data_IF_035379348911
#
_entry.id   IF_035379348911
#
_cell.length_a   1.000
_cell.length_b   1.000
_cell.length_c   1.000
_cell.angle_alpha   90.00
_cell.angle_beta   90.00
_cell.angle_gamma   90.00
#
_symmetry.space_group_name_H-M   'P 1'
#
loop_
_entity.id
_entity.type
_entity.pdbx_description
1 polymer ?
#
# COMPACT_ATOMS: atom_id res chain seq x y z
N UNK A 1 3.86 12.95 -23.72
CA UNK A 1 4.12 11.95 -22.38
C UNK A 1 4.14 12.76 -21.24
N UNK A 2 3.57 12.38 -20.41
CA UNK A 2 3.63 12.47 -19.28
C UNK A 2 4.94 12.77 -18.49
N UNK A 3 5.20 13.78 -18.33
CA UNK A 3 6.65 13.89 -17.22
C UNK A 3 6.70 14.81 -16.32
N UNK A 4 7.98 14.35 -15.77
CA UNK A 4 7.79 14.67 -13.99
C UNK A 4 9.22 15.10 -13.91
N UNK A 5 9.55 16.22 -13.19
CA UNK A 5 11.20 17.23 -13.17
C UNK A 5 11.33 16.23 -11.66
N UNK A 6 12.07 15.61 -11.57
CA UNK A 6 12.59 15.52 -9.79
C UNK A 6 13.95 16.25 -9.36
N UNK A 7 14.52 17.01 -10.17
CA UNK A 7 15.56 18.43 -9.62
C UNK A 7 14.62 19.49 -9.40
N UNK A 8 13.24 19.58 -8.87
CA UNK A 8 12.59 20.48 -9.01
C UNK A 8 12.91 22.17 -9.69
N UNK A 9 13.34 22.07 -10.39
CA UNK A 9 14.32 23.20 -11.13
C UNK A 9 15.52 23.28 -11.31
N UNK A 10 15.92 22.83 -9.54
CA UNK A 10 17.23 23.28 -9.64
C UNK A 10 18.67 22.52 -10.09
N UNK A 11 18.67 21.62 -11.17
CA UNK A 11 19.64 21.09 -12.04
C UNK A 11 20.12 19.63 -11.10
N UNK A 12 19.99 20.11 -10.01
CA UNK A 12 20.42 18.54 -8.85
C UNK A 12 18.98 18.32 -8.55
N UNK A 13 18.73 17.20 -7.73
CA UNK A 13 17.81 16.59 -7.48
C UNK A 13 18.07 16.57 -5.72
N UNK A 14 17.35 17.48 -5.17
CA UNK A 14 18.07 17.79 -3.43
C UNK A 14 17.42 16.64 -2.65
N UNK A 15 18.01 16.61 -1.56
CA UNK A 15 17.51 15.39 -0.54
C UNK A 15 16.06 16.00 -0.15
N UNK A 16 14.91 15.67 0.38
CA UNK A 16 13.77 15.45 0.68
C UNK A 16 13.08 16.34 1.67
N UNK A 17 14.20 16.94 2.51
CA UNK A 17 13.94 18.45 3.73
C UNK A 17 14.33 19.50 2.99
N UNK A 18 15.02 19.33 2.00
CA UNK A 18 15.61 20.33 1.48
C UNK A 18 15.09 20.67 0.12
N UNK A 19 14.10 20.09 -0.31
CA UNK A 19 12.77 20.73 -1.34
C UNK A 19 12.14 21.58 -1.71
N UNK A 20 11.45 22.82 -1.80
CA UNK A 20 10.83 23.97 -1.96
C UNK A 20 9.56 23.66 -1.43
N UNK A 21 9.69 24.36 0.13
CA UNK A 21 8.22 24.17 0.82
C UNK A 21 6.70 24.41 -0.33
N UNK A 22 7.01 24.98 -1.06
CA UNK A 22 5.69 24.50 -2.47
C UNK A 22 5.29 23.11 -3.06
N UNK A 23 6.30 21.92 -3.16
CA UNK A 23 6.54 20.67 -2.96
C UNK A 23 5.56 20.04 -2.10
N UNK A 24 6.14 20.41 -0.51
CA UNK A 24 5.62 19.54 0.57
C UNK A 24 3.95 19.67 0.49
N UNK A 25 3.84 17.82 0.78
CA UNK A 25 2.83 18.03 1.05
C UNK A 25 2.39 17.23 2.57
N UNK A 26 1.80 17.33 3.50
CA UNK A 26 1.74 16.61 4.86
C UNK A 26 0.03 15.91 5.15
N UNK A 27 -0.27 14.60 4.20
CA UNK A 27 -1.36 14.04 4.77
C UNK A 27 -1.27 13.17 5.53
N UNK A 28 -2.48 12.96 6.69
CA UNK A 28 -2.62 11.78 7.01
C UNK A 28 -1.21 11.39 8.19
N UNK A 29 -0.41 12.61 8.37
CA UNK A 29 0.58 12.38 9.17
C UNK A 29 1.95 12.32 8.24
N UNK A 30 1.57 11.58 7.15
CA UNK A 30 2.72 11.57 6.05
C UNK A 30 3.20 12.64 5.03
N UNK A 31 4.73 12.91 5.27
CA UNK A 31 4.61 13.55 4.36
C UNK A 31 5.50 13.18 2.81
N UNK A 32 5.02 14.48 2.15
CA UNK A 32 5.20 14.06 0.35
C UNK A 32 5.65 15.19 -0.18
N UNK A 33 6.54 14.44 -1.22
CA UNK A 33 6.88 15.60 -2.26
C UNK A 33 5.52 15.29 -3.61
N UNK A 34 4.77 16.42 -3.88
CA UNK A 34 4.30 16.50 -4.86
C UNK A 34 4.45 17.46 -5.53
N UNK A 35 4.64 16.49 -7.27
CA UNK A 35 5.00 17.33 -8.70
C UNK A 35 4.07 16.86 -9.65
N UNK A 36 3.14 17.78 -10.11
CA UNK A 36 2.58 18.05 -10.92
C UNK A 36 3.08 17.52 -12.15
N UNK A 37 2.82 16.62 -13.40
CA UNK A 37 3.23 16.41 -14.14
C UNK A 37 2.99 17.78 -15.25
N UNK A 38 3.72 17.03 -16.67
CA UNK A 38 3.16 17.91 -18.09
C UNK A 38 1.53 18.27 -18.25
N UNK A 39 1.22 16.85 -18.47
CA UNK A 39 -0.25 16.86 -18.81
C UNK A 39 -1.32 16.81 -17.72
N UNK A 40 -1.14 17.50 -16.51
CA UNK A 40 -1.98 17.42 -14.85
C UNK A 40 -2.11 16.01 -14.27
N UNK A 41 -1.07 15.19 -14.42
CA UNK A 41 -0.72 13.86 -13.44
C UNK A 41 -0.25 14.50 -12.20
N UNK A 42 -0.81 13.79 -11.55
CA UNK A 42 0.02 13.78 -10.05
C UNK A 42 1.02 12.95 -9.54
N UNK A 43 2.16 13.15 -8.86
CA UNK A 43 2.75 11.92 -8.39
C UNK A 43 3.36 12.46 -6.86
N UNK A 44 3.53 11.72 -5.81
CA UNK A 44 3.67 11.91 -4.41
C UNK A 44 4.60 10.98 -4.22
N UNK A 45 5.63 11.61 -3.57
CA UNK A 45 6.53 10.95 -3.32
C UNK A 45 6.58 10.85 -1.49
N UNK A 46 7.00 9.37 -0.94
CA UNK A 46 7.06 9.65 0.59
C UNK A 46 8.75 10.13 0.38
N UNK A 47 8.87 10.45 1.79
CA UNK A 47 10.59 10.24 2.01
C UNK A 47 11.07 9.04 1.75
N UNK A 48 10.53 7.54 1.79
CA UNK A 48 10.99 6.33 1.16
C UNK A 48 10.90 6.04 -0.77
N UNK A 49 10.22 7.17 -1.02
CA UNK A 49 10.30 6.92 -2.53
C UNK A 49 11.34 8.16 -3.18
N UNK A 50 11.68 8.78 -2.31
CA UNK A 50 12.21 10.20 -3.29
C UNK A 50 13.56 9.79 -3.27
N UNK A 51 14.56 8.61 -2.75
CA UNK A 51 15.90 8.44 -3.17
C UNK A 51 15.81 7.91 -4.20
N UNK A 52 14.34 7.14 -4.87
CA UNK A 52 14.20 6.43 -5.73
C UNK A 52 13.23 6.73 -6.91
N UNK A 53 13.38 8.23 -6.64
CA UNK A 53 12.64 9.11 -7.79
C UNK A 53 12.80 8.85 -9.15
N UNK A 54 14.27 8.82 -9.93
CA UNK A 54 14.53 8.03 -11.37
C UNK A 54 13.52 6.76 -11.46
N UNK A 55 13.76 5.93 -10.70
CA UNK A 55 13.00 4.55 -10.69
C UNK A 55 11.47 4.57 -11.00
N UNK A 56 10.93 5.40 -10.12
CA UNK A 56 9.68 5.55 -10.02
C UNK A 56 8.36 6.40 -10.99
N UNK A 57 9.24 7.29 -11.65
CA UNK A 57 8.59 7.88 -13.02
C UNK A 57 7.53 6.92 -13.68
N UNK A 58 7.00 7.77 -13.99
CA UNK A 58 5.24 6.80 -15.15
C UNK A 58 6.90 6.35 -16.46
N UNK A 59 7.18 6.73 -16.49
CA UNK A 59 7.78 6.21 -18.06
C UNK A 59 8.63 4.94 -17.74
N UNK A 60 9.28 4.50 -16.50
CA UNK A 60 9.77 3.69 -16.23
C UNK A 60 8.51 2.30 -16.15
N UNK A 61 7.13 2.38 -16.11
CA UNK A 61 6.64 1.29 -15.58
C UNK A 61 4.98 1.28 -15.90
N UNK A 62 4.51 2.81 -16.33
CA UNK A 62 3.07 3.24 -16.64
C UNK A 62 2.83 3.35 -18.29
N UNK A 63 3.66 3.88 -18.53
CA UNK A 63 3.69 4.20 -20.00
C UNK A 63 3.69 2.95 -20.75
N UNK A 64 2.85 2.65 -22.23
CA UNK A 64 3.03 2.08 -22.99
C UNK A 64 2.72 0.80 -22.50
N UNK A 65 1.85 0.88 -21.42
CA UNK A 65 1.81 -0.48 -20.14
C UNK A 65 2.46 -1.69 -19.67
N UNK A 66 3.63 -0.78 -19.44
CA UNK A 66 4.67 -1.10 -18.49
C UNK A 66 4.35 -2.36 -17.23
N UNK A 67 3.82 -2.35 -16.60
CA UNK A 67 3.03 -2.88 -15.44
C UNK A 67 2.76 -3.82 -15.93
N UNK A 68 2.14 -4.65 -17.32
CA UNK A 68 1.49 -5.58 -18.06
C UNK A 68 2.32 -6.20 -18.69
N UNK A 69 3.29 -5.42 -19.57
CA UNK A 69 4.03 -6.23 -20.50
C UNK A 69 4.97 -7.11 -20.11
N UNK A 70 6.43 -6.36 -19.21
CA UNK A 70 6.75 -6.85 -18.73
C UNK A 70 6.56 -7.26 -16.97
N UNK A 71 5.64 -6.54 -16.26
CA UNK A 71 4.98 -6.92 -15.42
C UNK A 71 4.37 -8.29 -14.98
N UNK A 72 4.65 -8.49 -13.73
CA UNK A 72 3.22 -9.95 -13.40
C UNK A 72 2.81 -9.53 -12.62
N UNK A 73 0.97 -9.41 -12.62
CA UNK A 73 -0.16 -9.90 -12.32
C UNK A 73 0.09 -10.76 -10.98
N UNK A 74 0.17 -10.38 -9.84
CA UNK A 74 -0.19 -11.19 -8.72
C UNK A 74 -1.00 -12.09 -8.63
N UNK A 75 -1.13 -13.26 -8.71
CA UNK A 75 -2.02 -14.78 -8.43
C UNK A 75 -2.17 -14.71 -7.21
N UNK A 76 -3.67 -14.77 -6.81
CA UNK A 76 -4.30 -14.55 -5.67
C UNK A 76 -4.65 -13.13 -5.22
N UNK A 77 -4.13 -12.33 -5.58
CA UNK A 77 -4.59 -10.84 -5.64
C UNK A 77 -5.97 -10.31 -6.15
N UNK A 78 -6.97 -10.18 -4.88
CA UNK A 78 -8.26 -9.70 -5.19
C UNK A 78 -8.48 -8.61 -6.27
N UNK A 79 -7.01 -7.47 -6.20
CA UNK A 79 -7.41 -6.13 -7.25
C UNK A 79 -6.34 -6.32 -8.54
N UNK A 80 -5.83 -5.30 -9.03
CA UNK A 80 -4.96 -5.64 -10.03
C UNK A 80 -3.21 -4.66 -9.33
N UNK A 81 -2.54 -5.68 -9.13
CA UNK A 81 -1.67 -5.82 -8.51
C UNK A 81 -0.77 -6.55 -9.29
N UNK A 82 0.57 -5.60 -9.97
CA UNK A 82 1.69 -6.22 -10.33
C UNK A 82 2.82 -6.02 -9.43
N UNK A 83 4.02 -7.02 -9.73
CA UNK A 83 4.90 -6.90 -9.88
C UNK A 83 5.73 -6.21 -11.08
N UNK A 84 6.43 -5.28 -10.94
CA UNK A 84 7.44 -4.70 -12.27
C UNK A 84 8.77 -4.73 -11.73
N UNK A 85 9.10 -5.14 -12.50
CA UNK A 85 10.54 -4.96 -12.14
C UNK A 85 11.58 -3.92 -13.29
N UNK A 86 12.19 -2.69 -12.25
CA UNK A 86 12.63 -1.58 -12.96
C UNK A 86 14.03 -1.41 -12.55
N UNK A 87 14.29 -0.79 -13.71
CA UNK A 87 15.87 -0.66 -13.72
C UNK A 87 16.25 0.44 -12.82
N UNK A 88 17.48 0.32 -11.99
CA UNK A 88 18.28 0.80 -11.10
C UNK A 88 19.30 0.92 -10.84
N UNK A 89 20.37 2.18 -10.45
CA UNK A 89 21.92 2.35 -11.02
C UNK A 89 22.48 1.42 -9.93
N UNK A 90 22.04 1.13 -8.20
CA UNK A 90 22.68 0.52 -7.69
C UNK A 90 22.20 -0.96 -7.30
N UNK A 91 20.72 -1.38 -7.47
CA UNK A 91 20.30 -2.21 -7.33
C UNK A 91 19.32 -3.18 -8.48
N UNK A 92 20.24 -3.72 -8.64
CA UNK A 92 20.06 -5.05 -10.00
C UNK A 92 18.81 -5.59 -9.86
N UNK A 93 18.49 -6.07 -8.74
CA UNK A 93 16.92 -6.38 -8.19
C UNK A 93 15.67 -6.08 -7.71
N UNK A 94 15.81 -4.18 -8.21
CA UNK A 94 15.03 -3.54 -7.78
C UNK A 94 13.23 -3.93 -8.28
N UNK A 95 12.27 -4.02 -7.81
CA UNK A 95 10.76 -3.96 -8.39
C UNK A 95 9.98 -2.98 -7.36
N UNK A 96 9.03 -3.14 -8.58
CA UNK A 96 7.83 -2.01 -7.60
C UNK A 96 6.76 -3.25 -7.53
N UNK A 97 5.82 -2.82 -6.20
CA UNK A 97 5.04 -3.47 -6.68
C UNK A 97 3.44 -2.46 -7.09
N UNK A 98 3.09 -2.59 -8.08
CA UNK A 98 2.22 -1.19 -8.82
C UNK A 98 0.65 -1.90 -8.18
N UNK A 99 0.01 -1.17 -7.55
CA UNK A 99 -1.38 -1.35 -6.86
C UNK A 99 -2.11 -0.51 -7.73
N UNK A 100 -3.46 -0.75 -8.05
CA UNK A 100 -4.57 -0.18 -8.53
C UNK A 100 -5.88 0.03 -7.27
N UNK A 101 -5.25 1.42 -6.95
CA UNK A 101 -6.36 1.71 -5.56
C UNK A 101 -8.09 1.09 -6.03
N UNK A 102 -9.01 0.70 -5.13
CA UNK A 102 -9.83 0.28 -5.10
C UNK A 102 -11.39 1.30 -4.34
N UNK A 103 -10.62 2.02 -3.67
CA UNK A 103 -11.48 3.13 -3.12
C UNK A 103 -12.90 3.55 -3.73
N UNK A 104 -13.91 4.26 -3.02
CA UNK A 104 -15.28 3.97 -3.15
C UNK A 104 -15.52 2.77 -4.28
N UNK A 105 -15.26 1.20 -4.46
CA UNK A 105 -16.27 0.02 -4.90
C UNK A 105 -16.59 -0.24 -3.38
N UNK A 106 -17.22 -1.86 -3.89
CA UNK A 106 -17.52 -2.67 -3.03
C UNK A 106 -16.81 -3.84 -2.68
N UNK A 107 -16.44 -3.64 -1.29
CA UNK A 107 -15.76 -4.69 -0.34
C UNK A 107 -16.04 -5.74 -0.63
N UNK A 108 -15.62 -7.52 -1.09
CA UNK A 108 -16.22 -8.72 -0.71
C UNK A 108 -15.45 -9.29 -0.14
N UNK A 109 -15.45 -9.17 1.89
CA UNK A 109 -14.62 -9.56 1.94
C UNK A 109 -15.05 -11.47 2.74
N UNK A 110 -14.50 -12.31 2.61
CA UNK A 110 -15.08 -13.72 2.57
C UNK A 110 -14.35 -13.79 4.53
N UNK A 111 -15.40 -14.17 5.65
CA UNK A 111 -15.34 -14.11 6.42
C UNK A 111 -15.31 -15.92 7.10
N UNK A 112 -14.37 -15.83 7.96
CA UNK A 112 -14.19 -17.35 8.25
C UNK A 112 -15.04 -17.47 9.50
N UNK A 113 -15.94 -18.80 9.27
CA UNK A 113 -16.80 -19.30 10.08
C UNK A 113 -17.08 -19.01 11.80
N UNK A 114 -15.48 -18.95 12.49
CA UNK A 114 -15.39 -18.74 13.62
C UNK A 114 -15.50 -17.32 14.21
N UNK A 115 -15.66 -16.13 13.24
CA UNK A 115 -15.29 -15.04 13.37
C UNK A 115 -16.97 -14.24 13.17
N UNK A 116 -17.89 -15.15 12.19
CA UNK A 116 -19.18 -14.63 11.85
C UNK A 116 -19.74 -14.13 13.61
N UNK A 117 -19.34 -15.11 14.38
CA UNK A 117 -20.20 -15.21 15.76
C UNK A 117 -19.47 -13.50 16.65
N UNK A 118 -18.40 -12.93 16.64
CA UNK A 118 -17.70 -12.06 17.07
C UNK A 118 -18.59 -10.76 16.52
N UNK A 119 -19.82 -10.40 17.11
CA UNK A 119 -20.33 -9.26 16.55
C UNK A 119 -19.70 -7.92 16.67
N UNK A 120 -18.52 -7.42 17.29
CA UNK A 120 -17.87 -6.24 16.88
C UNK A 120 -16.76 -6.57 15.78
N UNK A 121 -16.50 -8.06 15.57
CA UNK A 121 -15.33 -7.51 13.92
C UNK A 121 -16.41 -7.76 12.90
N UNK A 122 -18.27 -8.27 13.46
CA UNK A 122 -18.68 -8.29 12.22
C UNK A 122 -19.52 -6.65 12.30
N UNK A 123 -19.63 -6.07 12.75
CA UNK A 123 -19.61 -4.64 12.41
C UNK A 123 -18.88 -3.83 11.99
N UNK A 124 -17.51 -4.15 11.95
CA UNK A 124 -16.18 -3.30 11.04
C UNK A 124 -16.38 -3.80 9.54
N UNK A 125 -17.04 -5.28 9.66
CA UNK A 125 -16.68 -5.65 8.38
C UNK A 125 -18.37 -5.30 7.70
N UNK A 126 -19.28 -5.18 8.12
CA UNK A 126 -20.49 -4.58 7.44
C UNK A 126 -20.22 -3.07 7.23
N UNK A 127 -19.09 -2.31 8.15
CA UNK A 127 -18.80 -1.03 7.64
C UNK A 127 -17.44 -0.98 6.86
N UNK A 128 -16.91 -2.05 6.08
CA UNK A 128 -15.59 -1.92 5.62
C UNK A 128 -15.67 -1.16 4.44
N UNK A 129 -14.39 -0.60 4.16
CA UNK A 129 -14.49 0.67 3.03
C UNK A 129 -13.01 0.23 2.27
N UNK A 130 -12.47 0.03 1.28
CA UNK A 130 -11.43 0.29 1.05
C UNK A 130 -10.97 1.49 1.23
N UNK A 131 -9.30 1.66 1.80
CA UNK A 131 -8.89 3.07 2.18
C UNK A 131 -8.22 3.57 1.02
N UNK A 132 -8.43 4.60 0.98
CA UNK A 132 -8.16 5.86 0.38
C UNK A 132 -6.43 5.89 0.29
N UNK A 133 -5.93 6.10 -0.92
CA UNK A 133 -4.52 6.27 -1.07
C UNK A 133 -3.79 6.56 -0.21
N UNK A 134 -4.04 7.76 0.06
CA UNK A 134 -3.28 8.34 1.21
C UNK A 134 -3.48 7.62 2.85
N UNK A 135 -4.43 7.36 3.05
CA UNK A 135 -4.92 6.56 4.13
C UNK A 135 -4.48 5.18 4.37
N UNK A 136 -4.35 4.61 3.36
CA UNK A 136 -3.12 3.43 3.09
C UNK A 136 -1.96 3.39 3.82
N UNK A 137 -1.25 4.32 3.19
CA UNK A 137 0.26 4.94 3.03
C UNK A 137 0.34 5.34 4.54
N UNK A 138 -0.83 6.19 5.03
CA UNK A 138 -0.40 6.52 6.87
C UNK A 138 -0.71 5.67 7.44
N UNK A 139 -1.78 4.44 7.64
CA UNK A 139 -1.63 3.41 8.37
C UNK A 139 -0.69 2.76 8.34
N UNK A 140 -0.07 2.42 7.32
CA UNK A 140 1.15 1.51 7.01
C UNK A 140 2.68 2.37 7.66
N UNK A 141 2.22 3.35 7.78
CA UNK A 141 3.40 4.27 8.17
C UNK A 141 3.18 3.91 10.02
N UNK A 142 2.18 4.52 10.09
CA UNK A 142 1.75 4.16 12.04
C UNK A 142 1.94 2.75 12.37
N UNK A 143 1.60 1.70 11.87
CA UNK A 143 1.72 0.00 11.87
C UNK A 143 3.15 0.10 11.99
N UNK A 144 4.42 0.51 10.79
CA UNK A 144 5.03 0.36 10.86
C UNK A 144 6.40 0.94 12.23
N UNK A 145 5.90 1.60 12.65
CA UNK A 145 6.33 2.26 13.75
C UNK A 145 6.24 1.89 15.30
N UNK A 146 5.10 0.97 14.99
CA UNK A 146 4.40 0.34 16.13
C UNK A 146 4.81 -1.21 16.26
N UNK A 147 5.42 -1.93 14.67
CA UNK A 147 5.44 -3.29 14.81
C UNK A 147 6.77 -3.91 14.28
N UNK A 148 7.49 -2.81 14.62
CA UNK A 148 9.29 -2.94 14.72
C UNK A 148 9.59 -4.05 15.27
N UNK A 149 10.65 -5.18 14.46
CA UNK A 149 10.80 -6.27 14.94
C UNK A 149 9.54 -7.62 15.02
N UNK A 150 8.47 -7.41 14.54
CA UNK A 150 7.09 -8.61 14.27
C UNK A 150 7.04 -8.68 13.21
N UNK A 151 6.56 -7.29 12.23
CA UNK A 151 6.62 -8.13 10.82
C UNK A 151 7.55 -6.69 10.23
N UNK A 152 7.40 -6.92 9.05
CA UNK A 152 8.40 -6.64 8.11
C UNK A 152 6.75 -5.71 7.29
N UNK A 153 7.01 -4.28 7.44
CA UNK A 153 5.65 -3.84 5.79
C UNK A 153 6.60 -3.35 4.48
N UNK A 154 6.29 -3.30 3.42
CA UNK A 154 6.44 -2.92 2.03
C UNK A 154 6.29 -1.71 2.44
N UNK A 155 7.59 -0.93 1.93
CA UNK A 155 7.91 0.86 1.80
C UNK A 155 6.82 1.23 0.91
N UNK A 156 6.22 2.02 1.22
CA UNK A 156 5.38 3.35 0.47
C UNK A 156 5.87 3.68 -0.24
N UNK A 157 5.88 3.82 -1.68
CA UNK A 157 7.32 5.01 -2.55
C UNK A 157 6.43 5.97 -2.58
N UNK A 158 5.30 5.79 -3.79
CA UNK A 158 4.51 7.07 -4.36
C UNK A 158 3.45 6.46 -4.62
N UNK A 159 2.37 7.53 -4.73
CA UNK A 159 1.24 7.43 -5.04
C UNK A 159 1.45 8.35 -6.74
N UNK A 160 1.11 7.43 -7.74
CA UNK A 160 0.38 8.08 -8.92
C UNK A 160 -0.84 8.00 -9.29
N UNK A 161 -1.31 9.51 -9.95
CA UNK A 161 -2.41 9.54 -10.90
C UNK A 161 -2.23 9.73 -11.78
N UNK A 162 -2.73 9.15 -13.31
CA UNK A 162 -2.49 9.96 -14.49
C UNK A 162 -3.52 10.30 -14.64
N UNK A 163 -3.29 11.44 -15.59
CA UNK A 163 -4.30 12.85 -15.66
C UNK A 163 -5.79 12.36 -16.34
N UNK A 164 -5.87 11.33 -16.78
CA UNK A 164 -6.94 10.33 -17.49
C UNK A 164 -7.82 10.46 -16.64
N UNK A 165 -9.02 10.73 -16.74
CA UNK A 165 -10.39 11.00 -16.19
C UNK A 165 -11.33 9.35 -16.92
N UNK A 166 -12.15 9.06 -16.13
CA UNK A 166 -13.01 7.91 -16.26
C UNK A 166 -14.53 8.43 -15.48
N UNK A 167 -15.61 7.95 -16.04
CA UNK A 167 -16.70 7.65 -15.13
C UNK A 167 -16.56 7.02 -14.45
N UNK A 168 -17.29 7.69 -13.07
CA UNK A 168 -17.19 6.82 -11.63
C UNK A 168 -17.24 5.30 -12.02
N UNK A 169 -18.65 4.94 -12.44
CA UNK A 169 -19.05 3.59 -12.58
C UNK A 169 -17.68 2.70 -13.27
N UNK A 170 -16.95 3.47 -14.37
CA UNK A 170 -15.72 2.85 -14.98
C UNK A 170 -14.95 2.45 -13.92
N UNK A 171 -14.88 3.03 -12.94
CA UNK A 171 -13.59 2.61 -11.76
C UNK A 171 -14.66 1.92 -10.34
N UNK A 172 -16.15 1.91 -10.55
CA UNK A 172 -17.13 0.99 -9.99
C UNK A 172 -17.54 1.72 -8.41
N UNK A 173 -16.69 3.17 -8.75
CA UNK A 173 -16.74 4.29 -7.57
C UNK A 173 -18.48 4.32 -7.21
N UNK A 174 -18.94 4.57 -5.98
CA UNK A 174 -20.09 4.61 -5.12
C UNK A 174 -20.22 6.40 -4.89
N UNK A 175 -21.17 6.66 -5.86
CA UNK A 175 -21.09 8.11 -5.62
C UNK A 175 -21.12 8.90 -4.27
N UNK A 176 -22.67 7.86 -3.66
CA UNK A 176 -22.54 7.95 -2.02
C UNK A 176 -21.34 8.16 -1.33
N UNK A 177 -20.24 7.55 -1.76
CA UNK A 177 -18.85 7.74 -0.98
C UNK A 177 -18.05 8.63 -1.07
N UNK A 178 -18.16 9.60 -2.22
CA UNK A 178 -17.69 10.48 -2.48
C UNK A 178 -17.17 11.83 -1.27
N UNK A 179 -18.35 12.07 -1.14
CA UNK A 179 -18.53 13.28 0.17
C UNK A 179 -17.60 12.17 1.67
N UNK A 180 -17.65 11.56 2.30
CA UNK A 180 -17.20 10.89 2.98
C UNK A 180 -15.75 10.92 2.99
N UNK A 181 -14.74 10.09 2.02
CA UNK A 181 -13.43 10.29 1.37
C UNK A 181 -12.72 11.63 1.18
N UNK A 182 -14.00 12.42 0.55
CA UNK A 182 -13.26 13.99 0.37
C UNK A 182 -13.39 14.77 1.85
N UNK A 183 -14.29 14.40 3.13
CA UNK A 183 -14.39 15.00 4.35
C UNK A 183 -12.60 14.51 5.02
N UNK A 184 -12.90 13.12 5.02
CA UNK A 184 -12.00 12.04 5.65
C UNK A 184 -10.05 13.07 4.98
N UNK A 185 -9.89 13.24 3.81
CA UNK A 185 -8.72 13.92 3.43
C UNK A 185 -8.59 15.25 3.74
N UNK A 186 -9.61 16.05 3.23
CA UNK A 186 -9.71 17.41 4.07
C UNK A 186 -8.83 17.52 5.79
N UNK A 187 -10.18 17.03 6.59
CA UNK A 187 -9.55 16.35 7.61
C UNK A 187 -8.01 15.99 7.69
N UNK A 188 -7.38 15.24 7.17
CA UNK A 188 -6.19 14.44 7.47
C UNK A 188 -5.13 15.66 7.10
N UNK A 189 -5.14 17.20 6.75
CA UNK A 189 -4.12 18.11 6.21
C UNK A 189 -4.72 18.93 6.93
N UNK A 190 -3.71 19.35 7.82
CA UNK A 190 -3.03 20.06 9.19
C UNK A 190 -3.09 21.78 8.94
N UNK A 191 -2.49 21.77 7.43
CA UNK A 191 -2.13 23.42 7.10
C UNK A 191 -3.14 23.58 5.85
N UNK A 192 -3.53 24.97 6.65
CA UNK A 192 -4.24 26.04 5.98
C UNK A 192 -3.39 26.70 5.02
N UNK A 193 -2.52 26.93 4.97
CA UNK A 193 -1.25 27.81 4.21
C UNK A 193 -0.90 27.02 2.81
N UNK A 194 -1.09 25.84 2.49
CA UNK A 194 -0.66 25.20 1.63
C UNK A 194 -1.91 24.67 1.06
N UNK A 195 -1.83 24.81 -0.31
CA UNK A 195 -2.97 24.09 -1.54
C UNK A 195 -3.31 22.36 -1.13
N UNK A 196 -4.96 22.09 -0.44
CA UNK A 196 -5.60 20.99 -0.27
C UNK A 196 -5.28 20.38 -0.66
N UNK A 197 -4.81 19.05 -0.70
CA UNK A 197 -4.98 18.05 -2.15
C UNK A 197 -6.10 17.30 -1.63
N UNK A 198 -7.10 17.14 -2.94
CA UNK A 198 -8.33 16.88 -2.80
C UNK A 198 -8.67 15.76 -3.82
N UNK A 199 -9.21 14.18 -3.72
CA UNK A 199 -9.32 13.21 -4.43
C UNK A 199 -9.91 13.76 -5.59
N UNK A 200 -9.51 13.42 -6.76
CA UNK A 200 -10.37 13.11 -8.21
C UNK A 200 -11.04 12.05 -8.49
N UNK A 201 -12.37 12.34 -7.84
CA UNK A 201 -13.19 10.90 -8.32
C UNK A 201 -13.15 10.17 -9.19
N UNK A 202 -12.84 11.21 -10.60
CA UNK A 202 -12.74 10.70 -11.99
C UNK A 202 -11.34 9.99 -12.16
N UNK A 203 -10.35 10.25 -11.39
CA UNK A 203 -8.71 9.34 -11.61
C UNK A 203 -8.66 8.54 -11.48
N UNK A 204 -7.96 7.68 -11.61
CA UNK A 204 -7.29 6.17 -10.79
C UNK A 204 -6.25 6.34 -10.23
N UNK A 205 -5.83 6.30 -9.26
CA UNK A 205 -4.51 6.37 -7.75
C UNK A 205 -3.97 4.45 -8.34
N UNK A 206 -2.79 5.03 -8.13
CA UNK A 206 -2.00 4.13 -8.42
C UNK A 206 -0.58 3.86 -7.11
N UNK A 207 -0.60 2.95 -5.97
CA UNK A 207 0.13 3.12 -4.94
C UNK A 207 0.97 1.98 -5.83
N UNK A 208 2.50 3.06 -5.56
CA UNK A 208 3.66 2.50 -5.50
C UNK A 208 4.28 2.02 -4.42
N UNK A 209 4.70 0.40 -3.90
CA UNK A 209 5.21 0.06 -3.04
C UNK A 209 6.86 -0.53 -3.81
N UNK A 210 8.06 -0.51 -3.07
CA UNK A 210 8.72 -1.63 -3.16
C UNK A 210 8.40 -3.22 -2.75
N UNK A 211 9.11 -3.96 -3.90
CA UNK A 211 8.83 -5.32 -3.72
C UNK A 211 9.85 -6.14 -2.51
N UNK A 212 8.82 -7.11 -1.88
CA UNK A 212 9.18 -7.57 -0.66
C UNK A 212 9.75 -9.07 -1.17
N UNK A 213 11.01 -9.30 -0.59
CA UNK A 213 11.71 -10.86 -1.68
C UNK A 213 11.01 -11.83 -0.13
N UNK A 214 10.58 -12.80 -0.78
CA UNK A 214 9.84 -13.87 -0.55
C UNK A 214 8.44 -14.79 -1.05
N UNK A 215 7.62 -15.40 -0.35
CA UNK A 215 6.35 -16.26 -0.77
C UNK A 215 5.73 -16.01 -0.01
N UNK A 216 4.36 -16.12 -0.59
CA UNK A 216 3.21 -15.92 0.80
C UNK A 216 3.18 -17.28 1.24
N UNK A 217 2.82 -17.45 2.23
CA UNK A 217 2.26 -18.99 3.08
C UNK A 217 1.61 -19.94 2.15
N UNK A 218 0.45 -19.33 1.12
CA UNK A 218 -0.15 -20.81 0.85
C UNK A 218 0.86 -21.08 -0.57
N UNK A 219 1.82 -19.82 -1.09
CA UNK A 219 3.17 -20.77 -2.14
C UNK A 219 3.97 -21.46 -1.31
N UNK A 220 4.05 -21.31 -0.16
CA UNK A 220 5.13 -21.80 0.98
C UNK A 220 4.70 -22.96 1.46
N UNK A 221 3.16 -23.24 1.84
CA UNK A 221 2.54 -24.34 1.86
C UNK A 221 2.34 -25.25 0.95
N UNK A 222 1.87 -24.88 -0.39
CA UNK A 222 1.97 -25.58 -2.12
C UNK A 222 3.41 -26.34 -2.37
N UNK A 223 4.82 -25.63 -1.96
CA UNK A 223 6.04 -26.16 -2.31
C UNK A 223 6.37 -27.23 -0.87
N UNK A 224 5.73 -27.17 -0.30
CA UNK A 224 5.80 -28.40 0.89
C UNK A 224 6.92 -27.78 2.06
N UNK A 225 7.22 -26.45 2.17
CA UNK A 225 7.64 -26.40 2.86
C UNK A 225 7.43 -25.80 4.55
N UNK A 226 6.07 -25.62 3.95
CA UNK A 226 5.08 -25.02 5.66
C UNK A 226 3.94 -26.23 5.82
N UNK A 227 3.81 -26.86 6.54
CA UNK A 227 3.01 -27.18 7.03
C UNK A 227 1.37 -26.50 7.15
N UNK A 228 0.18 -27.37 6.56
CA UNK A 228 -0.95 -26.53 6.50
C UNK A 228 -1.09 -25.91 8.03
N UNK A 229 -1.01 -26.96 8.91
CA UNK A 229 -0.45 -26.63 10.46
C UNK A 229 0.15 -25.47 10.78
N UNK A 230 1.35 -25.44 10.63
CA UNK A 230 1.81 -23.89 10.72
C UNK A 230 1.27 -23.00 9.57
N UNK A 231 0.72 -23.56 8.72
CA UNK A 231 0.13 -21.70 7.79
C UNK A 231 -0.92 -21.44 8.40
N UNK A 232 -1.93 -22.05 9.42
CA UNK A 232 -2.95 -22.04 9.95
C UNK A 232 -2.59 -20.99 11.22
N UNK A 233 -1.97 -21.78 12.20
CA UNK A 233 -0.99 -21.54 13.16
C UNK A 233 -0.75 -19.70 12.98
N UNK A 234 0.55 -19.85 11.63
CA UNK A 234 1.30 -18.52 11.69
C UNK A 234 0.10 -17.50 11.46
N UNK A 235 -0.89 -17.61 10.21
CA UNK A 235 -1.86 -17.05 9.81
C UNK A 235 -2.66 -16.20 10.86
N UNK A 236 -3.20 -17.03 11.78
CA UNK A 236 -4.05 -16.81 13.36
C UNK A 236 -3.38 -15.62 14.25
N UNK A 237 -1.99 -16.43 14.41
CA UNK A 237 -0.96 -15.67 15.62
C UNK A 237 -0.64 -14.18 14.84
N UNK A 238 -0.66 -13.98 13.39
CA UNK A 238 -0.42 -12.85 13.51
C UNK A 238 -1.47 -12.19 12.87
N UNK A 239 -2.76 -12.39 12.94
CA UNK A 239 -3.56 -11.34 13.51
C UNK A 239 -3.96 -11.63 15.13
N UNK A 240 -3.69 -12.42 15.57
CA UNK A 240 -3.82 -11.92 17.61
C UNK A 240 -2.72 -10.95 17.14
N UNK A 241 -1.47 -10.81 17.10
CA UNK A 241 -0.51 -10.51 16.83
C UNK A 241 -1.04 -8.25 16.80
N UNK A 242 -1.74 -8.31 15.40
CA UNK A 242 -2.03 -7.24 14.66
C UNK A 242 -2.78 -6.76 16.15
N UNK A 243 -3.69 -7.13 16.24
CA UNK A 243 -5.17 -7.15 17.40
C UNK A 243 -4.37 -6.30 18.70
N UNK A 244 -2.87 -6.88 19.18
CA UNK A 244 -2.43 -6.79 20.27
C UNK A 244 -1.69 -5.01 19.71
N UNK A 245 -1.52 -5.16 19.09
CA UNK A 245 -1.23 -3.83 18.39
C UNK A 245 -2.52 -2.50 18.27
N UNK A 246 -3.26 -3.06 18.27
CA UNK A 246 -4.69 -2.12 17.97
C UNK A 246 -5.29 -2.26 16.58
N UNK A 247 -4.58 -3.05 16.00
CA UNK A 247 -4.58 -2.86 14.33
C UNK A 247 -5.45 -4.02 13.81
N UNK A 248 -5.99 -4.26 12.60
CA UNK A 248 -6.33 -5.25 12.23
C UNK A 248 -6.81 -5.24 10.55
N UNK A 249 -6.59 -6.61 9.69
CA UNK A 249 -6.80 -6.61 8.53
C UNK A 249 -7.80 -7.31 8.27
N UNK A 250 -8.87 -6.63 7.59
CA UNK A 250 -10.75 -7.00 7.79
C UNK A 250 -10.74 -8.52 6.58
N UNK A 251 -9.83 -8.56 6.08
CA UNK A 251 -9.46 -9.85 5.01
C UNK A 251 -8.35 -10.34 5.09
N UNK A 252 -7.67 -10.39 6.61
CA UNK A 252 -6.20 -11.21 7.23
C UNK A 252 -6.83 -12.82 6.27
N UNK A 253 -5.45 -13.51 5.44
CA UNK A 253 -5.88 -14.36 4.97
C UNK A 253 -3.97 -14.85 5.10
N UNK A 254 -3.29 -16.14 4.60
CA UNK A 254 -2.46 -16.73 4.31
C UNK A 254 -1.53 -15.77 3.50
N UNK A 255 -2.42 -15.64 2.25
CA UNK A 255 -1.63 -15.02 1.48
C UNK A 255 -1.31 -13.67 1.66
N UNK A 256 -1.27 -13.15 2.76
CA UNK A 256 -0.88 -11.46 3.34
C UNK A 256 -0.22 -11.75 4.24
N UNK A 257 0.64 -12.81 4.16
CA UNK A 257 2.09 -13.06 5.14
C UNK A 257 3.42 -13.52 4.31
N UNK A 258 4.07 -12.81 3.92
CA UNK A 258 5.27 -13.10 3.29
C UNK A 258 6.44 -14.06 3.67
N UNK A 259 6.80 -15.30 4.01
CA UNK A 259 7.96 -15.73 4.41
C UNK A 259 9.25 -15.64 3.30
N UNK A 260 10.27 -15.57 4.04
CA UNK A 260 11.81 -16.10 3.26
C UNK A 260 12.24 -17.31 3.32
N UNK A 261 11.93 -18.08 2.04
CA UNK A 261 12.15 -19.55 2.04
C UNK A 261 14.48 -19.40 2.41
N UNK A 262 15.00 -20.65 2.74
CA UNK A 262 16.37 -20.57 2.64
C UNK A 262 16.61 -21.88 2.49
N UNK A 263 17.93 -21.68 1.00
CA UNK A 263 18.13 -22.87 0.61
C UNK A 263 18.24 -23.88 1.52
N UNK A 264 17.94 -25.16 1.42
CA UNK A 264 17.73 -26.75 2.32
C UNK A 264 17.42 -26.20 3.83
N UNK A 265 17.01 -25.10 4.15
CA UNK A 265 16.61 -24.87 6.12
C UNK A 265 15.25 -24.28 6.30
N UNK A 266 14.33 -24.91 5.43
CA UNK A 266 13.23 -24.65 5.27
C UNK A 266 12.71 -22.58 5.19
N UNK A 267 12.43 -22.09 6.18
CA UNK A 267 12.20 -20.43 6.06
C UNK A 267 12.78 -19.73 6.92
N UNK A 268 13.45 -18.22 6.73
CA UNK A 268 13.87 -17.19 7.74
C UNK A 268 13.28 -17.43 8.76
N UNK A 269 14.13 -17.62 10.09
CA UNK A 269 13.84 -17.66 11.52
C UNK A 269 14.47 -16.48 12.16
N UNK A 270 13.32 -16.21 13.04
CA UNK A 270 14.36 -15.39 14.36
C UNK A 270 13.90 -15.85 15.56
N UNK A 271 15.08 -15.92 15.82
CA UNK A 271 14.79 -17.34 17.20
C UNK A 271 13.73 -18.93 16.48
N UNK A 272 12.59 -18.83 17.44
CA UNK A 272 12.01 -19.95 17.02
C UNK A 272 10.68 -19.54 16.15
N UNK A 273 10.50 -18.13 15.80
CA UNK A 273 9.30 -17.54 15.24
C UNK A 273 10.08 -17.17 13.84
N UNK A 274 8.85 -17.67 12.75
CA UNK A 274 9.37 -17.18 11.55
C UNK A 274 9.78 -15.33 10.96
N UNK A 275 10.60 -14.77 10.72
CA UNK A 275 10.39 -13.66 10.13
C UNK A 275 9.18 -13.71 9.44
N UNK A 276 8.37 -12.89 9.08
CA UNK A 276 7.31 -12.28 8.50
C UNK A 276 7.25 -11.15 8.12
N UNK A 277 6.61 -10.94 6.63
CA UNK A 277 5.97 -9.25 6.10
C UNK A 277 4.89 -9.53 5.93
N UNK A 278 4.11 -8.64 6.67
CA UNK A 278 2.85 -8.23 5.94
C UNK A 278 2.67 -7.28 4.76
N UNK A 279 1.61 -7.69 4.07
CA UNK A 279 1.45 -7.38 2.64
C UNK A 279 -0.12 -7.16 2.39
N UNK A 280 -0.76 -6.20 1.58
CA UNK A 280 -1.92 -5.82 1.58
C UNK A 280 -2.23 -5.10 2.55
N UNK A 281 -2.80 -3.71 2.42
CA UNK A 281 -3.31 -3.06 3.63
C UNK A 281 -4.49 -2.05 3.28
N UNK A 282 -5.42 -2.47 1.79
CA UNK A 282 -6.66 -1.53 1.37
C UNK A 282 -7.56 -1.77 2.56
N UNK A 283 -7.61 -3.21 3.54
CA UNK A 283 -8.34 -3.15 4.50
C UNK A 283 -7.88 -3.34 5.67
N UNK A 284 -6.69 -2.50 6.04
CA UNK A 284 -5.57 -1.91 7.25
C UNK A 284 -6.21 -0.75 8.16
N UNK A 285 -6.75 -1.69 9.49
CA UNK A 285 -7.93 -0.61 9.83
C UNK A 285 -7.33 -0.43 11.53
N UNK A 286 -7.38 0.26 12.51
CA UNK A 286 -7.72 0.88 13.64
C UNK A 286 -8.78 -0.41 14.64
N UNK A 287 -8.46 -0.65 15.02
CA UNK A 287 -9.23 -1.63 16.42
C UNK A 287 -10.19 -0.78 17.28
N UNK A 288 -11.58 -0.36 17.05
CA UNK A 288 -11.93 0.44 17.99
C UNK A 288 -11.38 0.44 19.54
N UNK A 289 -10.70 -0.63 20.12
CA UNK A 289 -10.13 0.04 21.44
C UNK A 289 -8.85 0.69 21.00
N UNK A 290 -7.94 0.83 20.31
CA UNK A 290 -7.06 1.91 20.11
C UNK A 290 -7.60 2.86 19.46
N UNK A 291 -8.76 3.54 19.14
CA UNK A 291 -9.37 4.92 19.11
C UNK A 291 -10.02 5.57 20.30
N UNK A 292 -10.00 5.22 21.31
CA UNK A 292 -10.36 5.35 22.34
C UNK A 292 -8.89 6.13 23.25
N UNK A 293 -7.69 6.05 23.07
CA UNK A 293 -6.58 6.73 23.23
C UNK A 293 -5.90 7.93 22.30
#
# INVERSE_FOLDING_TARGET
MEGFDPTLGRGLKPDFDEAPARFHRRIGGVDYLHLRGRQNGDLFFTRHGWPFAASLLPERWFTGEQFRKPGQALAGATGAVYRVPVAHPVRSRFALVVKFSRFGQDVGITVADELISNRQFMAQVDQAEFLPPFEEFANIERLRDQCRGIFATKAPLAIYSPPTRYLAWQLGRKNHLQWTYRRQLSASQNDDTEPKVEYDWERIYILLYRWMDGIDLEQAHAAGIVSEKQMIEWTRHSAEQLLDLGWMVLDHKPRHLIVRPRRGRGILRRHEQPVRGLVDYELLVRTAAATRA
#
